data_IF_325766340827
#
_entry.id   IF_325766340827
#
_cell.length_a   1.000
_cell.length_b   1.000
_cell.length_c   1.000
_cell.angle_alpha   90.00
_cell.angle_beta   90.00
_cell.angle_gamma   90.00
#
_symmetry.space_group_name_H-M   'P 1'
#
loop_
_entity.id
_entity.type
_entity.pdbx_description
1 polymer ?
#
# COMPACT_ATOMS: atom_id res chain seq x y z
N UNK A 1 3.91 -17.39 8.17
CA UNK A 1 3.61 -15.90 7.98
C UNK A 1 4.23 -15.23 8.56
N UNK A 2 4.66 -15.32 9.88
CA UNK A 2 5.81 -14.54 10.54
C UNK A 2 6.85 -13.83 10.19
N UNK A 3 7.76 -14.39 9.23
CA UNK A 3 9.16 -14.43 8.76
C UNK A 3 8.29 -13.33 7.64
N UNK A 4 7.23 -13.62 6.66
CA UNK A 4 7.36 -12.93 5.84
C UNK A 4 6.96 -11.07 6.13
N UNK A 5 6.27 -11.02 7.77
CA UNK A 5 5.84 -10.00 8.09
C UNK A 5 7.50 -8.85 8.30
N UNK A 6 8.21 -9.79 8.92
CA UNK A 6 9.55 -9.32 9.73
C UNK A 6 9.90 -8.63 8.02
N UNK A 7 10.45 -9.75 7.08
CA UNK A 7 10.22 -8.89 5.95
C UNK A 7 10.16 -7.88 4.93
N UNK A 8 8.55 -7.57 5.34
CA UNK A 8 8.11 -6.33 5.01
C UNK A 8 8.38 -5.27 5.80
N UNK A 9 8.74 -5.18 7.25
CA UNK A 9 9.35 -4.47 8.09
C UNK A 9 10.84 -4.10 8.09
N UNK A 10 11.52 -5.03 7.83
CA UNK A 10 12.82 -4.86 7.72
C UNK A 10 13.13 -4.13 6.14
N UNK A 11 12.23 -4.21 4.87
CA UNK A 11 12.12 -3.55 3.48
C UNK A 11 11.25 -2.36 3.59
N UNK A 12 10.51 -2.00 4.76
CA UNK A 12 10.10 -0.77 4.96
C UNK A 12 11.19 0.21 5.58
N UNK A 13 12.40 -0.71 6.91
CA UNK A 13 12.93 0.20 7.53
C UNK A 13 14.23 0.73 6.47
N UNK A 14 14.52 -0.21 5.90
CA UNK A 14 15.73 0.01 4.71
C UNK A 14 15.89 0.77 3.62
N UNK A 15 14.28 0.39 2.94
CA UNK A 15 13.87 1.76 2.53
C UNK A 15 13.88 3.04 2.66
N UNK A 16 13.54 3.43 3.83
CA UNK A 16 13.50 4.56 4.74
C UNK A 16 14.90 5.29 4.71
N UNK A 17 15.60 4.24 4.93
CA UNK A 17 17.43 4.61 5.22
C UNK A 17 17.61 4.12 6.17
N UNK A 18 17.27 3.69 7.47
CA UNK A 18 17.40 2.87 8.70
C UNK A 18 18.57 1.80 8.33
N UNK A 19 19.47 1.92 8.85
CA UNK A 19 20.64 0.87 8.90
C UNK A 19 20.98 -0.18 9.50
N UNK A 20 20.94 -1.16 9.13
CA UNK A 20 21.34 -2.68 9.96
C UNK A 20 20.11 -3.42 10.16
N UNK A 21 20.31 -4.77 10.56
CA UNK A 21 19.04 -5.59 10.81
C UNK A 21 18.11 -5.29 11.98
N UNK A 22 16.84 -4.91 12.03
CA UNK A 22 16.11 -4.44 13.23
C UNK A 22 15.45 -5.33 13.03
N UNK A 23 15.07 -6.54 12.92
CA UNK A 23 14.35 -7.82 13.05
C UNK A 23 15.21 -9.40 12.44
N UNK A 24 14.87 -9.95 13.77
CA UNK A 24 15.97 -11.11 13.41
C UNK A 24 15.17 -12.74 14.08
N UNK A 25 14.63 -13.18 13.18
CA UNK A 25 13.67 -14.10 14.14
C UNK A 25 14.87 -16.05 14.32
N UNK A 26 14.40 -16.17 15.77
CA UNK A 26 15.58 -16.90 16.48
C UNK A 26 14.51 -18.10 16.50
N UNK A 27 14.75 -19.56 16.47
CA UNK A 27 14.10 -20.70 16.59
C UNK A 27 14.77 -21.26 18.02
N UNK A 28 14.87 -21.11 19.52
CA UNK A 28 15.69 -22.05 20.17
C UNK A 28 14.64 -23.09 20.41
N UNK A 29 14.97 -24.22 20.43
CA UNK A 29 14.46 -25.95 20.74
C UNK A 29 15.55 -26.50 21.79
N UNK A 30 16.19 -26.58 21.56
CA UNK A 30 17.85 -26.97 22.66
C UNK A 30 18.61 -26.12 22.85
N UNK A 31 19.55 -26.41 24.11
CA UNK A 31 20.51 -25.77 24.69
C UNK A 31 21.66 -25.78 24.10
N UNK A 32 21.84 -25.97 22.66
CA UNK A 32 22.97 -25.57 21.61
C UNK A 32 22.64 -24.65 20.87
N UNK A 33 20.79 -23.86 21.07
CA UNK A 33 20.61 -22.98 20.20
C UNK A 33 20.99 -21.55 21.06
N UNK A 34 21.18 -22.32 22.53
CA UNK A 34 22.28 -20.35 23.15
C UNK A 34 22.77 -19.96 22.48
N UNK A 35 23.23 -20.56 21.66
CA UNK A 35 24.73 -19.97 21.33
C UNK A 35 24.59 -18.83 20.54
N UNK A 36 23.61 -19.14 19.58
CA UNK A 36 22.85 -18.33 18.73
C UNK A 36 22.09 -17.10 18.99
N UNK A 37 21.32 -17.12 20.28
CA UNK A 37 20.97 -16.32 20.78
C UNK A 37 22.12 -15.57 21.39
N UNK A 38 22.74 -15.91 21.98
CA UNK A 38 23.99 -15.07 22.75
C UNK A 38 24.45 -13.94 21.99
N UNK A 39 24.73 -14.70 20.55
CA UNK A 39 25.61 -14.07 19.29
C UNK A 39 24.60 -12.86 18.59
N UNK A 40 23.21 -13.29 19.00
CA UNK A 40 22.04 -12.84 18.32
C UNK A 40 21.79 -11.49 19.29
N UNK A 41 22.36 -11.48 20.81
CA UNK A 41 22.04 -10.36 21.66
C UNK A 41 23.50 -9.40 21.37
N UNK A 42 24.33 -9.83 21.60
CA UNK A 42 25.78 -9.40 21.21
C UNK A 42 26.00 -8.42 20.08
N UNK A 43 24.95 -9.19 18.85
CA UNK A 43 24.80 -8.25 17.74
C UNK A 43 25.01 -6.07 17.77
N UNK A 44 25.38 -5.66 16.85
CA UNK A 44 25.57 -4.28 16.88
C UNK A 44 23.75 -3.98 16.69
N UNK A 45 23.30 -3.00 17.43
CA UNK A 45 22.54 -2.66 17.31
C UNK A 45 22.11 -1.70 16.38
N UNK A 46 20.74 -2.16 15.62
CA UNK A 46 20.58 -1.47 14.07
C UNK A 46 20.03 0.28 14.35
N UNK A 47 20.14 1.27 13.89
CA UNK A 47 19.70 2.55 13.75
C UNK A 47 18.01 2.39 14.58
N UNK A 48 18.02 3.10 15.34
CA UNK A 48 16.87 3.30 15.94
C UNK A 48 16.71 5.03 15.24
N UNK A 49 15.37 5.35 15.69
CA UNK A 49 14.95 6.93 15.31
C UNK A 49 15.41 7.81 16.48
N UNK A 50 15.77 9.22 15.74
CA UNK A 50 16.25 9.79 16.57
C UNK A 50 14.82 10.02 17.90
N UNK A 51 13.88 10.43 17.63
CA UNK A 51 12.88 10.68 18.41
C UNK A 51 11.44 9.53 18.71
N UNK A 52 12.13 9.27 19.56
CA UNK A 52 10.57 8.16 19.87
C UNK A 52 9.56 8.59 20.22
N UNK A 53 8.96 7.64 19.42
CA UNK A 53 7.00 8.19 19.57
C UNK A 53 6.53 7.26 20.76
N UNK A 54 5.14 7.54 20.86
CA UNK A 54 4.00 6.41 22.09
C UNK A 54 2.88 7.27 20.88
N UNK A 55 2.55 6.09 21.10
CA UNK A 55 1.19 6.34 20.31
C UNK A 55 0.08 5.23 21.51
N UNK A 56 -1.15 6.31 21.13
CA UNK A 56 -2.34 5.43 21.85
C UNK A 56 -3.12 4.19 20.80
N UNK A 57 -3.37 2.97 21.10
CA UNK A 57 -3.75 2.04 20.42
C UNK A 57 -5.28 2.85 19.86
N UNK A 58 -5.29 2.92 18.70
CA UNK A 58 -6.93 2.67 18.05
C UNK A 58 -7.82 1.68 17.63
N UNK A 59 -8.54 1.84 17.69
CA UNK A 59 -9.46 0.61 17.83
C UNK A 59 -9.34 -0.16 16.20
N UNK A 60 -8.32 0.32 14.80
CA UNK A 60 -8.06 -0.61 13.90
C UNK A 60 -6.44 -0.46 14.04
N UNK A 61 -6.39 -1.93 13.79
CA UNK A 61 -4.47 -2.26 13.51
C UNK A 61 -4.18 -1.27 12.30
N UNK A 62 -4.81 -0.74 11.01
CA UNK A 62 -4.02 0.07 9.86
C UNK A 62 -3.85 1.21 10.57
N UNK A 63 -5.28 1.61 11.25
CA UNK A 63 -4.81 3.44 11.84
C UNK A 63 -3.41 3.51 12.88
N UNK A 64 -3.04 2.65 13.53
CA UNK A 64 -1.58 2.63 14.50
C UNK A 64 -1.16 1.91 13.83
N UNK A 65 -0.80 1.30 12.22
CA UNK A 65 0.35 0.87 11.31
C UNK A 65 0.39 2.14 10.79
N UNK A 66 -0.42 2.95 10.44
CA UNK A 66 -0.30 4.58 9.71
C UNK A 66 0.29 5.29 10.08
N UNK A 67 0.43 5.32 11.77
CA UNK A 67 0.54 6.31 12.93
C UNK A 67 2.20 5.73 12.94
N UNK A 68 2.70 4.55 12.95
CA UNK A 68 3.44 4.30 13.18
C UNK A 68 4.50 4.83 11.76
N UNK A 69 4.62 4.48 10.62
CA UNK A 69 4.63 4.66 9.27
C UNK A 69 5.08 6.28 9.17
N UNK A 70 4.10 7.21 9.53
CA UNK A 70 4.18 8.46 9.24
C UNK A 70 5.55 8.99 9.94
N UNK A 71 5.53 8.53 11.12
CA UNK A 71 6.16 8.93 12.48
C UNK A 71 8.23 8.09 11.80
N UNK A 72 8.10 7.28 11.43
CA UNK A 72 8.99 6.74 11.03
C UNK A 72 9.37 7.03 9.53
N UNK A 73 8.58 7.42 8.43
CA UNK A 73 9.03 8.69 7.49
C UNK A 73 9.67 9.81 8.11
N UNK A 74 9.02 10.90 8.96
CA UNK A 74 9.45 11.97 9.68
C UNK A 74 10.87 11.90 10.61
N UNK A 75 11.21 10.57 10.91
CA UNK A 75 11.83 10.56 11.86
C UNK A 75 13.56 9.52 11.10
N UNK A 76 13.00 9.52 9.49
CA UNK A 76 14.08 9.21 8.42
C UNK A 76 15.06 9.52 8.66
N UNK A 77 16.35 8.76 8.58
CA UNK A 77 17.57 9.23 8.22
C UNK A 77 17.76 9.89 6.69
N UNK A 78 18.63 10.93 6.61
CA UNK A 78 19.10 11.28 5.39
C UNK A 78 17.48 12.53 4.69
N UNK A 79 17.91 13.20 3.55
CA UNK A 79 17.20 13.98 2.94
C UNK A 79 15.71 13.56 1.72
N UNK A 80 15.14 12.57 2.79
CA UNK A 80 13.61 12.06 2.72
C UNK A 80 12.50 12.74 2.75
N UNK A 81 12.98 14.07 4.13
CA UNK A 81 12.23 14.96 4.43
C UNK A 81 11.63 15.59 3.20
N UNK A 82 12.81 16.19 2.09
CA UNK A 82 12.15 16.97 1.32
C UNK A 82 11.84 17.10 -0.10
N UNK A 83 12.25 15.57 -0.80
CA UNK A 83 11.70 14.85 -1.76
C UNK A 83 10.58 14.13 -1.66
N UNK A 84 10.11 13.83 -0.47
CA UNK A 84 8.77 13.09 -0.40
C UNK A 84 7.60 14.35 -0.47
N UNK A 85 7.87 15.76 -0.21
CA UNK A 85 6.69 16.47 -0.49
C UNK A 85 6.44 16.40 -1.27
N UNK A 86 6.93 16.41 -2.53
CA UNK A 86 6.56 16.73 -4.59
C UNK A 86 6.35 16.08 -4.93
N UNK A 87 7.36 14.74 -5.04
CA UNK A 87 7.30 13.48 -5.97
C UNK A 87 6.87 12.14 -5.73
N UNK A 88 7.07 12.28 -4.24
CA UNK A 88 7.03 11.09 -3.30
C UNK A 88 7.90 10.01 -3.65
N UNK A 89 8.14 9.24 -2.56
CA UNK A 89 9.25 7.79 -2.80
C UNK A 89 8.25 6.67 -3.10
N UNK A 90 8.82 5.99 -3.63
CA UNK A 90 7.99 4.67 -3.92
C UNK A 90 9.38 3.52 -3.25
N UNK A 91 8.90 3.22 -1.93
CA UNK A 91 9.36 1.62 -1.80
C UNK A 91 8.79 0.19 -1.93
N UNK A 92 9.70 -0.22 -2.85
CA UNK A 92 8.95 -1.76 -3.19
C UNK A 92 9.21 -2.52 -1.81
N UNK A 93 7.92 -3.31 -1.45
CA UNK A 93 7.36 -4.34 -1.12
C UNK A 93 7.17 -6.07 -1.02
N UNK A 94 7.71 -6.88 -0.52
CA UNK A 94 7.45 -8.19 -0.48
C UNK A 94 6.24 -8.34 -0.57
N UNK A 95 5.43 -9.62 -1.39
CA UNK A 95 4.13 -9.79 -1.72
C UNK A 95 3.16 -9.97 -1.23
N UNK A 96 3.78 -10.63 0.66
CA UNK A 96 3.11 -10.44 1.68
C UNK A 96 2.71 -8.96 2.75
N UNK A 97 2.79 -8.31 1.48
CA UNK A 97 3.10 -6.29 2.46
C UNK A 97 1.34 -6.26 2.41
N UNK A 98 0.96 -5.43 3.30
CA UNK A 98 -0.13 -4.83 3.13
C UNK A 98 -0.36 -3.64 2.81
N UNK A 99 0.33 -3.17 2.17
CA UNK A 99 0.67 -1.72 1.73
C UNK A 99 1.04 -2.00 -0.13
N UNK A 100 0.11 -1.11 -1.01
CA UNK A 100 0.70 -0.82 -2.12
C UNK A 100 -0.61 -0.34 -2.79
N UNK A 101 -0.29 -0.53 -4.30
CA UNK A 101 -0.69 -0.04 -5.27
C UNK A 101 -1.70 -0.95 -6.19
N UNK A 102 -2.53 -0.34 -6.76
CA UNK A 102 -3.42 -1.04 -7.64
C UNK A 102 -3.03 -0.44 -9.50
N UNK A 103 -2.70 -1.32 -9.81
CA UNK A 103 -2.32 -0.91 -11.64
C UNK A 103 -3.54 -0.93 -12.74
N UNK A 104 -3.82 -0.28 -13.58
CA UNK A 104 -4.95 -0.59 -14.73
C UNK A 104 -4.36 -0.28 -15.72
N UNK A 105 -4.71 -1.59 -16.23
CA UNK A 105 -5.12 -1.65 -17.97
C UNK A 105 -5.92 -0.60 -18.33
N UNK A 106 -5.82 0.32 -19.11
CA UNK A 106 -6.82 1.45 -19.14
C UNK A 106 -7.33 0.61 -20.42
N UNK A 107 -6.76 0.28 -21.32
CA UNK A 107 -7.47 -0.54 -22.78
C UNK A 107 -7.89 -1.56 -22.21
N UNK A 108 -8.25 -2.54 -21.60
CA UNK A 108 -8.61 -3.62 -20.92
C UNK A 108 -9.93 -3.36 -20.17
N UNK A 109 -9.89 -2.37 -19.07
CA UNK A 109 -11.24 -1.37 -18.43
C UNK A 109 -12.13 -1.41 -19.07
N UNK A 110 -13.05 -1.87 -18.72
CA UNK A 110 -14.59 -1.59 -19.34
C UNK A 110 -15.03 -0.26 -18.35
N UNK A 111 -14.52 0.08 -17.42
CA UNK A 111 -14.96 0.73 -16.15
C UNK A 111 -16.63 0.33 -15.63
N UNK A 112 -16.17 -0.96 -15.67
CA UNK A 112 -18.07 -1.62 -14.68
C UNK A 112 -17.80 -1.99 -13.47
N UNK A 113 -16.65 -0.81 -12.73
CA UNK A 113 -16.80 -0.70 -11.25
C UNK A 113 -17.07 -1.62 -10.19
N UNK A 114 -16.98 -3.26 -10.79
CA UNK A 114 -17.20 -4.48 -9.69
C UNK A 114 -16.01 -4.54 -9.04
N UNK A 115 -14.68 -3.64 -9.33
CA UNK A 115 -13.87 -3.68 -8.67
C UNK A 115 -13.99 -2.69 -7.16
N UNK A 116 -15.05 -2.02 -7.22
CA UNK A 116 -15.08 -0.74 -6.45
C UNK A 116 -15.85 -1.05 -5.66
N UNK A 117 -17.02 -2.05 -5.80
CA UNK A 117 -17.91 -3.04 -4.71
C UNK A 117 -17.17 -3.90 -4.11
N UNK A 118 -16.17 -4.53 -5.33
CA UNK A 118 -15.29 -5.90 -3.92
C UNK A 118 -14.52 -5.46 -3.02
N UNK A 119 -14.01 -3.80 -2.76
CA UNK A 119 -13.39 -3.55 -1.90
C UNK A 119 -13.87 -3.13 -0.57
N UNK A 120 -13.50 -3.92 0.32
CA UNK A 120 -13.74 -3.69 1.40
C UNK A 120 -13.22 -2.29 2.33
N UNK A 121 -12.04 -1.90 2.31
CA UNK A 121 -11.13 -0.95 2.52
C UNK A 121 -11.50 0.50 1.82
N UNK A 122 -13.08 0.72 0.79
CA UNK A 122 -12.91 1.63 0.11
C UNK A 122 -11.90 2.26 -0.46
N UNK A 123 -10.69 1.54 -1.15
CA UNK A 123 -9.19 1.73 -1.76
C UNK A 123 -10.04 2.63 -2.68
N UNK A 124 -10.56 1.41 -3.67
CA UNK A 124 -11.31 1.74 -4.95
C UNK A 124 -12.58 2.60 -5.09
N UNK A 125 -12.88 3.73 -5.49
CA UNK A 125 -14.39 4.42 -5.62
C UNK A 125 -14.56 5.17 -7.32
N UNK A 126 -16.12 4.78 -7.56
CA UNK A 126 -16.20 5.67 -8.14
C UNK A 126 -16.66 7.30 -8.26
N UNK A 127 -16.72 7.45 -9.23
CA UNK A 127 -17.30 9.02 -9.72
C UNK A 127 -18.76 8.62 -9.91
N UNK A 128 -19.77 9.45 -9.33
CA UNK A 128 -21.19 9.31 -9.87
C UNK A 128 -21.26 10.47 -10.89
N UNK A 129 -20.50 11.42 -11.07
CA UNK A 129 -21.03 12.59 -12.11
C UNK A 129 -20.39 12.12 -13.72
N UNK A 130 -18.93 11.28 -13.81
CA UNK A 130 -18.38 10.76 -14.80
C UNK A 130 -17.76 9.19 -15.19
N UNK A 131 -17.82 8.48 -15.70
CA UNK A 131 -17.15 7.03 -16.16
C UNK A 131 -15.60 7.16 -15.39
N UNK A 132 -15.43 7.01 -14.09
CA UNK A 132 -13.90 7.31 -13.58
C UNK A 132 -14.18 6.26 -12.42
N UNK A 133 -12.47 5.59 -12.20
CA UNK A 133 -12.25 5.07 -11.45
C UNK A 133 -10.84 5.53 -10.20
N UNK A 134 -11.49 5.74 -9.51
CA UNK A 134 -10.25 6.51 -8.86
C UNK A 134 -9.53 5.28 -7.22
N UNK A 135 -8.77 6.03 -7.37
CA UNK A 135 -7.94 5.12 -5.63
C UNK A 135 -7.11 5.95 -4.76
N UNK A 136 -7.46 5.54 -3.38
CA UNK A 136 -6.74 6.22 -2.63
C UNK A 136 -6.08 5.06 -1.85
N UNK A 137 -4.35 5.26 -2.17
CA UNK A 137 -3.35 4.17 -1.89
C UNK A 137 -3.43 3.73 -0.71
N UNK A 138 -3.25 4.98 0.35
CA UNK A 138 -3.60 4.66 1.97
C UNK A 138 -4.47 3.64 2.31
N UNK A 139 -5.58 3.56 2.01
CA UNK A 139 -6.54 2.25 2.06
C UNK A 139 -6.22 1.21 1.63
N UNK A 140 -5.67 0.80 0.93
CA UNK A 140 -5.22 0.03 0.09
C UNK A 140 -4.75 -1.47 0.91
N UNK A 141 -5.14 -2.55 1.25
CA UNK A 141 -5.15 -3.58 1.73
C UNK A 141 -4.12 -4.82 1.38
N UNK A 142 -4.16 -4.57 0.14
CA UNK A 142 -3.74 -5.68 -0.62
C UNK A 142 -4.33 -7.23 -1.05
N UNK A 143 -5.60 -7.15 -0.43
CA UNK A 143 -6.25 -8.49 -0.36
C UNK A 143 -6.63 -9.07 -1.88
N UNK A 144 -5.93 -8.74 -2.73
CA UNK A 144 -6.52 -8.96 -4.24
C UNK A 144 -7.87 -9.21 -4.99
N UNK A 145 -8.87 -8.92 -4.10
CA UNK A 145 -10.27 -8.94 -4.31
C UNK A 145 -10.69 -8.20 -5.27
N UNK A 146 -10.36 -7.11 -5.44
CA UNK A 146 -10.81 -6.35 -7.17
C UNK A 146 -10.09 -7.16 -8.17
N UNK A 147 -8.90 -7.55 -8.08
CA UNK A 147 -8.18 -8.25 -9.26
C UNK A 147 -8.97 -10.10 -9.53
N UNK A 148 -9.23 -10.61 -8.13
CA UNK A 148 -10.38 -11.57 -8.82
C UNK A 148 -11.63 -11.30 -9.20
N UNK A 149 -12.31 -10.24 -8.98
CA UNK A 149 -13.60 -9.72 -9.26
C UNK A 149 -13.43 -9.28 -10.51
N UNK A 150 -12.35 -8.88 -11.50
CA UNK A 150 -12.64 -8.16 -12.44
C UNK A 150 -12.83 -9.01 -13.62
N UNK A 151 -13.91 -9.05 -14.69
CA UNK A 151 -14.47 -9.84 -15.83
C UNK A 151 -12.79 -9.92 -16.64
N UNK A 152 -12.27 -8.46 -16.68
CA UNK A 152 -11.52 -8.05 -17.85
C UNK A 152 -9.96 -8.29 -17.60
N UNK A 153 -9.51 -9.14 -16.77
CA UNK A 153 -8.29 -9.02 -15.42
C UNK A 153 -7.44 -7.49 -15.62
N UNK A 154 -8.05 -6.65 -15.99
CA UNK A 154 -7.47 -5.35 -16.04
C UNK A 154 -6.76 -4.82 -15.04
N UNK A 155 -6.63 -5.69 -13.46
CA UNK A 155 -5.82 -5.05 -12.52
C UNK A 155 -5.28 -5.68 -11.92
N UNK A 156 -3.91 -5.61 -11.39
CA UNK A 156 -3.03 -6.54 -10.90
C UNK A 156 -2.38 -4.97 -9.58
N UNK A 157 -1.86 -6.08 -8.86
CA UNK A 157 -1.36 -5.65 -7.10
C UNK A 157 -0.37 -5.28 -7.17
N UNK A 158 0.65 -3.68 -6.89
CA UNK A 158 1.49 -3.62 -6.90
C UNK A 158 2.00 -3.19 -5.44
N UNK A 159 2.64 -4.49 -4.45
CA UNK A 159 3.03 -4.26 -3.12
C UNK A 159 4.45 -3.13 -3.33
N UNK A 160 3.99 -2.26 -2.83
CA UNK A 160 4.96 -1.06 -2.37
C UNK A 160 4.83 0.02 -1.47
N UNK A 161 5.29 0.82 -0.53
CA UNK A 161 4.93 1.85 0.36
C UNK A 161 5.41 3.31 -0.32
N UNK A 162 4.53 4.17 -0.78
CA UNK A 162 4.65 5.31 -1.68
C UNK A 162 4.51 6.61 -0.45
N UNK A 163 5.96 6.82 -0.21
CA UNK A 163 5.90 8.19 0.84
C UNK A 163 5.43 9.60 0.13
N UNK A 164 4.53 9.87 0.08
CA UNK A 164 4.19 10.71 -0.31
C UNK A 164 2.57 11.48 0.55
N UNK A 165 1.85 12.44 0.73
CA UNK A 165 0.97 12.98 1.18
C UNK A 165 0.00 12.60 0.65
N UNK A 166 0.22 12.45 -1.05
CA UNK A 166 -1.15 12.21 -1.93
C UNK A 166 -1.73 10.75 -1.89
N UNK A 167 -0.73 9.82 -1.24
CA UNK A 167 -1.22 8.67 -0.76
C UNK A 167 -2.45 8.62 -0.41
N UNK A 168 -2.92 9.54 0.26
CA UNK A 168 -4.41 9.48 1.23
C UNK A 168 -5.13 10.61 0.65
N UNK A 169 -5.09 11.22 -0.64
CA UNK A 169 -5.97 11.71 -1.74
C UNK A 169 -6.81 10.53 -2.81
N UNK A 170 -8.13 10.62 -3.06
CA UNK A 170 -8.42 9.69 -4.21
C UNK A 170 -7.68 10.79 -5.71
N UNK A 171 -7.06 9.43 -5.89
CA UNK A 171 -6.31 9.85 -7.41
C UNK A 171 -7.38 8.90 -8.67
N UNK A 172 -7.45 10.07 -10.14
CA UNK A 172 -7.71 9.05 -10.75
C UNK A 172 -6.87 8.19 -11.46
N UNK A 173 -7.14 6.30 -11.58
CA UNK A 173 -6.63 5.41 -12.20
C UNK A 173 -7.01 5.26 -13.37
N UNK A 174 -8.18 4.95 -13.97
CA UNK A 174 -8.70 5.09 -15.28
C UNK A 174 -9.94 6.25 -15.58
N UNK A 175 -10.12 6.30 -16.52
CA UNK A 175 -11.26 7.30 -16.79
C UNK A 175 -11.97 7.43 -18.29
N UNK A 176 -13.11 7.58 -18.63
CA UNK A 176 -13.31 7.70 -20.29
C UNK A 176 -14.73 8.55 -20.68
N UNK A 177 -14.72 8.62 -21.45
CA UNK A 177 -15.94 9.81 -22.35
C UNK A 177 -17.18 8.70 -21.67
N UNK A 178 -18.08 9.66 -20.82
CA UNK A 178 -19.50 9.04 -21.38
C UNK A 178 -20.12 8.80 -22.51
N UNK A 179 -20.94 7.74 -22.53
CA UNK A 179 -21.27 7.45 -23.90
C UNK A 179 -23.27 8.26 -23.52
N UNK A 180 -23.62 8.78 -24.92
CA UNK A 180 -24.73 9.33 -24.40
C UNK A 180 -25.98 8.52 -25.13
N UNK A 181 -26.65 8.24 -24.01
CA UNK A 181 -28.26 7.89 -24.94
C UNK A 181 -28.52 8.02 -26.02
N UNK A 182 -28.65 7.46 -27.47
CA UNK A 182 -29.60 7.88 -28.43
C UNK A 182 -30.30 8.93 -28.58
N UNK A 183 -31.52 7.76 -27.81
CA UNK A 183 -32.31 8.70 -27.43
C UNK A 183 -33.12 9.88 -26.67
N UNK A 184 -32.34 10.26 -25.85
CA UNK A 184 -32.33 11.15 -24.54
C UNK A 184 -31.30 12.17 -24.15
N UNK A 185 -30.30 11.43 -25.03
CA UNK A 185 -28.82 12.43 -24.89
C UNK A 185 -27.98 12.47 -23.49
N UNK A 186 -28.88 11.49 -22.74
CA UNK A 186 -28.60 11.39 -21.11
C UNK A 186 -27.16 10.51 -21.35
N UNK A 187 -26.40 11.27 -20.44
CA UNK A 187 -24.84 10.18 -20.42
C UNK A 187 -25.38 8.90 -19.82
N UNK A 188 -24.77 7.43 -19.94
CA UNK A 188 -24.29 6.57 -19.37
C UNK A 188 -23.78 5.67 -19.89
N UNK A 189 -23.21 4.93 -18.88
CA UNK A 189 -21.68 4.28 -19.16
C UNK A 189 -21.12 4.60 -20.02
N UNK A 190 -19.88 3.61 -20.70
CA UNK A 190 -19.20 4.51 -21.90
C UNK A 190 -18.60 3.26 -22.68
N UNK A 191 -18.21 3.38 -23.59
CA UNK A 191 -18.37 2.69 -25.21
C UNK A 191 -17.86 1.59 -24.80
N UNK A 192 -16.77 0.95 -23.87
CA UNK A 192 -16.38 -0.02 -23.79
C UNK A 192 -16.77 -1.05 -23.10
N UNK A 193 -18.31 -0.24 -22.43
CA UNK A 193 -19.05 -1.23 -21.29
C UNK A 193 -20.40 -1.46 -22.09
N UNK A 194 -20.49 -1.18 -23.25
CA UNK A 194 -21.60 -1.42 -23.94
C UNK A 194 -21.41 -2.42 -25.16
N UNK A 195 -20.42 -2.55 -26.02
CA UNK A 195 -19.90 -3.47 -27.11
C UNK A 195 -19.93 -4.71 -26.27
#
# INVERSE_FOLDING_TARGET
>A
AVRAQMDVAQAILTGLGYSGQHLRLLEVRDARDLAELDAALAAPAAQGVAKPASFAIQSGKRTTLELALDHLVQQAPGRLQTQAATEGRTIALPAAAPLGSVVVNADACTLCLSCVSACPASALQDNPERPQLRFIEKNCVQCGLCVKTCPENALTLQPRLWVSEQRSRARIINEAQPYACVRCGKPFGTLKGIE
#
